data_IF_917548149588
#
_entry.id   IF_917548149588
#
_cell.length_a   1.000
_cell.length_b   1.000
_cell.length_c   1.000
_cell.angle_alpha   90.00
_cell.angle_beta   90.00
_cell.angle_gamma   90.00
#
_symmetry.space_group_name_H-M   'P 1'
#
loop_
_entity.id
_entity.type
_entity.pdbx_description
1 polymer ?
#
# COMPACT_ATOMS: atom_id res chain seq x y z
N UNK A 1 -20.45 4.56 9.65
CA UNK A 1 -19.30 5.27 10.23
C UNK A 1 -18.28 4.10 9.87
N UNK A 2 -17.20 3.86 9.89
CA UNK A 2 -16.63 2.71 9.29
C UNK A 2 -15.86 1.84 11.02
N UNK A 3 -16.51 0.18 10.78
CA UNK A 3 -16.20 -0.89 11.54
C UNK A 3 -14.60 -1.15 11.52
N UNK A 4 -13.57 -0.98 10.84
CA UNK A 4 -12.23 -1.15 10.30
C UNK A 4 -11.46 0.28 10.61
N UNK A 5 -10.35 0.08 11.59
CA UNK A 5 -9.15 1.36 11.72
C UNK A 5 -8.44 1.44 10.62
N UNK A 6 -7.43 2.13 10.68
CA UNK A 6 -6.33 2.20 9.78
C UNK A 6 -5.58 0.87 10.11
N UNK A 7 -4.99 0.26 10.97
CA UNK A 7 -4.48 -1.17 10.85
C UNK A 7 -5.26 -2.14 10.80
N UNK A 8 -6.49 -2.13 9.71
CA UNK A 8 -6.98 -3.18 9.83
C UNK A 8 -6.51 -3.08 8.22
N UNK A 9 -6.80 -1.64 7.39
CA UNK A 9 -5.81 -1.28 5.95
C UNK A 9 -4.96 -1.50 5.80
N UNK A 10 -3.86 -1.12 6.88
CA UNK A 10 -2.45 -1.82 6.59
C UNK A 10 -2.41 -3.49 6.37
N UNK A 11 -3.20 -3.98 7.72
CA UNK A 11 -3.22 -5.61 7.48
C UNK A 11 -3.45 -6.12 6.34
N UNK A 12 -4.93 -5.52 5.32
CA UNK A 12 -5.02 -5.47 4.44
C UNK A 12 -3.88 -5.39 2.96
N UNK A 13 -3.21 -4.44 3.50
CA UNK A 13 -2.18 -4.33 2.09
C UNK A 13 -1.20 -4.47 2.39
N UNK A 14 -0.69 -5.74 3.14
CA UNK A 14 0.48 -6.47 3.48
C UNK A 14 -0.02 -7.58 2.53
N UNK A 15 -1.05 -7.96 2.21
CA UNK A 15 -1.21 -8.89 1.26
C UNK A 15 -1.16 -8.59 -0.19
N UNK A 16 -0.61 -7.45 -0.37
CA UNK A 16 -0.34 -6.82 -1.85
C UNK A 16 1.33 -7.10 -2.36
N UNK A 17 2.06 -7.45 -2.70
CA UNK A 17 3.34 -7.42 -3.26
C UNK A 17 3.35 -6.72 -4.65
N UNK A 18 4.53 -6.59 -4.16
CA UNK A 18 5.64 -5.62 -5.62
C UNK A 18 5.83 -7.11 -6.47
N UNK A 19 5.51 -7.67 -7.78
CA UNK A 19 5.74 -8.88 -7.92
C UNK A 19 7.13 -8.65 -8.77
N UNK A 20 8.10 -7.58 -8.64
CA UNK A 20 9.92 -7.15 -8.83
C UNK A 20 10.29 -7.91 -8.00
N UNK A 21 9.84 -7.21 -6.74
CA UNK A 21 10.71 -7.29 -5.50
C UNK A 21 10.13 -9.00 -5.12
N UNK A 22 9.01 -8.91 -4.78
CA UNK A 22 8.55 -10.06 -3.87
C UNK A 22 8.37 -10.13 -2.75
N UNK A 23 8.26 -8.41 -2.17
CA UNK A 23 7.75 -7.85 -0.66
C UNK A 23 6.79 -6.88 -0.98
N UNK A 24 5.99 -6.86 0.02
CA UNK A 24 4.62 -6.51 0.49
C UNK A 24 4.66 -5.14 0.12
N UNK A 25 4.01 -4.04 -0.47
CA UNK A 25 3.97 -3.15 -0.28
C UNK A 25 4.19 -1.96 1.40
N UNK A 26 3.43 -2.61 1.93
CA UNK A 26 3.82 -1.78 3.28
C UNK A 26 5.16 -1.79 3.79
N UNK A 27 5.63 -3.44 3.84
CA UNK A 27 7.13 -3.31 4.64
C UNK A 27 8.27 -2.84 3.11
N UNK A 28 7.60 -2.35 2.21
CA UNK A 28 8.33 -1.70 0.95
C UNK A 28 8.54 0.30 1.35
N UNK A 29 7.73 0.44 2.15
CA UNK A 29 7.20 1.52 2.37
C UNK A 29 7.16 2.47 1.29
N UNK A 30 5.84 1.92 0.44
CA UNK A 30 5.72 2.32 -0.88
C UNK A 30 4.29 3.12 -0.22
N UNK A 31 4.01 2.81 1.32
CA UNK A 31 2.48 3.47 1.63
C UNK A 31 2.66 4.44 2.32
N UNK A 32 2.07 5.28 1.95
CA UNK A 32 2.16 6.63 3.20
C UNK A 32 1.62 7.12 4.17
N UNK A 33 -0.30 6.50 3.25
CA UNK A 33 -1.36 7.18 3.84
C UNK A 33 -2.04 6.51 3.45
N UNK A 34 -3.28 6.22 4.89
CA UNK A 34 -4.36 5.44 4.37
C UNK A 34 -5.19 6.51 5.01
N UNK A 35 -6.03 7.06 4.46
CA UNK A 35 -6.89 8.00 5.03
C UNK A 35 -8.90 7.13 5.01
N UNK A 36 -9.16 6.97 6.17
CA UNK A 36 -10.51 6.67 5.80
C UNK A 36 -11.78 7.65 6.34
N UNK A 37 -12.92 7.34 5.66
CA UNK A 37 -13.78 8.52 5.31
C UNK A 37 -15.17 7.71 6.30
N UNK A 38 -16.16 8.18 7.13
CA UNK A 38 -16.90 7.86 7.74
C UNK A 38 -18.06 7.07 7.17
N UNK A 39 -18.26 7.37 5.69
CA UNK A 39 -18.83 6.74 4.90
C UNK A 39 -17.97 5.02 4.62
N UNK A 40 -16.89 4.67 5.41
CA UNK A 40 -16.17 3.89 4.92
C UNK A 40 -15.22 3.71 3.38
N UNK A 41 -15.31 4.80 2.92
CA UNK A 41 -14.35 5.15 1.85
C UNK A 41 -12.87 4.79 2.45
N UNK A 42 -12.14 4.88 1.59
CA UNK A 42 -10.50 4.33 1.93
C UNK A 42 -9.76 5.30 0.96
N UNK A 43 -9.07 6.15 0.88
CA UNK A 43 -7.90 6.70 0.16
C UNK A 43 -6.58 6.55 0.84
N UNK A 44 -6.01 5.31 -0.30
CA UNK A 44 -4.74 5.15 -0.01
C UNK A 44 -3.44 5.75 -0.48
N UNK A 45 -2.45 6.39 0.10
CA UNK A 45 -1.70 7.16 -0.38
C UNK A 45 -0.45 6.74 -0.53
N UNK A 46 0.42 6.43 -1.64
CA UNK A 46 1.66 5.91 -1.78
C UNK A 46 2.14 6.02 -3.00
N UNK A 47 3.38 5.19 -3.22
CA UNK A 47 4.03 5.82 -4.46
C UNK A 47 4.91 4.33 -5.18
N UNK A 48 5.64 4.72 -6.06
CA UNK A 48 6.21 3.12 -6.88
C UNK A 48 7.46 3.46 -6.80
N UNK A 49 8.32 2.68 -6.71
CA UNK A 49 9.85 2.74 -7.09
C UNK A 49 10.41 2.75 -7.81
N UNK A 50 9.99 3.32 -8.88
CA UNK A 50 10.58 4.05 -10.09
C UNK A 50 9.11 4.70 -10.73
N UNK A 51 9.44 5.71 -11.32
CA UNK A 51 8.70 6.50 -12.51
C UNK A 51 8.55 5.53 -13.59
N UNK A 52 6.77 5.87 -14.34
CA UNK A 52 6.69 4.94 -15.21
C UNK A 52 6.95 3.14 -14.73
N UNK A 53 6.51 3.21 -14.00
CA UNK A 53 6.72 1.58 -13.56
C UNK A 53 5.15 1.00 -14.29
N UNK A 54 5.14 0.08 -15.25
CA UNK A 54 4.11 -0.13 -15.84
C UNK A 54 3.11 -0.97 -15.15
N UNK A 55 3.82 -1.70 -13.31
CA UNK A 55 2.39 -2.55 -12.66
C UNK A 55 2.06 -1.65 -11.96
N UNK A 56 2.08 -0.27 -11.70
CA UNK A 56 1.14 0.61 -11.35
C UNK A 56 -0.35 0.02 -11.21
N UNK A 57 -1.16 0.05 -12.34
CA UNK A 57 -2.77 -0.60 -12.46
C UNK A 57 -3.18 -1.71 -11.70
N UNK A 58 -1.78 -2.58 -12.13
CA UNK A 58 -1.72 -3.92 -11.19
C UNK A 58 -1.82 -3.97 -9.85
N UNK A 59 -1.10 -2.81 -9.08
CA UNK A 59 -0.92 -2.62 -7.73
C UNK A 59 -2.09 -2.30 -7.00
N UNK A 60 -2.50 -0.72 -8.12
CA UNK A 60 -3.80 -0.64 -7.32
C UNK A 60 -5.07 -1.46 -7.86
N UNK A 61 -5.30 -2.24 -8.80
CA UNK A 61 -6.24 -3.35 -8.57
C UNK A 61 -5.77 -3.76 -7.32
N UNK A 62 -4.69 -4.56 -6.84
CA UNK A 62 -4.30 -5.61 -6.09
C UNK A 62 -4.63 -4.84 -4.22
N UNK A 63 -4.65 -3.60 -4.73
CA UNK A 63 -5.25 -2.74 -3.61
C UNK A 63 -6.56 -2.90 -3.20
N UNK A 64 -7.43 -2.57 -4.15
CA UNK A 64 -9.17 -2.57 -3.82
C UNK A 64 -9.26 -4.22 -3.59
N UNK A 65 -8.67 -5.15 -4.44
CA UNK A 65 -9.06 -6.68 -3.48
C UNK A 65 -8.67 -7.16 -3.04
N UNK A 66 -7.47 -6.05 -2.10
CA UNK A 66 -7.33 -6.56 -0.80
C UNK A 66 -8.24 -5.76 0.79
N UNK A 67 -8.59 -4.99 0.19
CA UNK A 67 -9.56 -4.11 1.02
C UNK A 67 -10.71 -4.21 1.13
N UNK A 68 -11.48 -4.92 -0.06
CA UNK A 68 -12.63 -5.54 -0.60
C UNK A 68 -13.37 -6.18 0.87
N UNK A 69 -12.88 -6.98 1.53
CA UNK A 69 -13.09 -7.57 2.40
C UNK A 69 -13.43 -7.19 3.47
N UNK A 70 -13.32 -6.18 3.88
CA UNK A 70 -12.99 -5.24 5.39
C UNK A 70 -14.40 -5.21 5.37
N UNK A 71 -15.19 -4.88 6.36
CA UNK A 71 -16.50 -5.12 6.57
C UNK A 71 -16.78 -3.25 7.15
N UNK A 72 -18.13 -3.35 6.02
CA UNK A 72 -18.99 -1.70 5.58
C UNK A 72 -17.91 -0.79 4.83
N UNK A 73 -16.92 -1.74 3.87
CA UNK A 73 -16.12 -1.02 3.18
C UNK A 73 -16.62 0.00 2.02
N UNK A 74 -16.26 1.23 1.37
CA UNK A 74 -17.30 1.90 0.71
C UNK A 74 -15.88 1.73 -0.31
N UNK A 75 -15.83 2.92 -1.33
CA UNK A 75 -14.67 2.77 -2.68
C UNK A 75 -12.92 2.93 -2.07
N UNK A 76 -12.71 2.06 -2.57
CA UNK A 76 -11.06 2.37 -2.19
C UNK A 76 -10.19 3.51 -3.49
N UNK A 77 -10.04 4.05 -3.27
CA UNK A 77 -8.90 4.79 -3.89
C UNK A 77 -7.48 4.84 -3.60
N UNK A 78 -6.59 4.92 -4.64
CA UNK A 78 -4.96 4.89 -4.66
C UNK A 78 -4.89 6.32 -5.51
N UNK A 79 -4.39 6.82 -4.76
CA UNK A 79 -3.80 8.31 -5.24
C UNK A 79 -1.94 7.74 -4.91
N UNK A 80 -1.47 8.03 -6.12
CA UNK A 80 0.43 8.14 -6.66
C UNK A 80 0.82 8.97 -6.24
N UNK A 81 1.74 9.59 -6.02
CA UNK A 81 2.32 10.42 -5.70
C UNK A 81 4.02 10.39 -5.73
N UNK A 82 4.74 10.97 -5.77
CA UNK A 82 6.17 11.07 -6.55
C UNK A 82 7.10 12.05 -5.23
N UNK A 83 6.42 12.67 -4.53
CA UNK A 83 7.29 13.62 -3.41
C UNK A 83 6.68 12.98 -1.90
N UNK A 84 7.43 12.95 -1.22
CA UNK A 84 9.30 12.16 -1.49
C UNK A 84 9.51 11.25 -2.08
N UNK A 85 10.23 11.33 -2.75
CA UNK A 85 10.35 10.40 -3.55
C UNK A 85 10.83 8.72 -2.57
N UNK A 86 10.71 7.79 -3.59
CA UNK A 86 11.06 6.41 -2.65
C UNK A 86 12.59 6.17 -2.58
N UNK A 87 12.84 5.94 -1.26
CA UNK A 87 13.92 5.35 -1.26
C UNK A 87 14.01 3.57 -0.03
N UNK A 88 15.03 3.03 -0.23
CA UNK A 88 15.27 1.92 0.56
C UNK A 88 15.12 2.21 2.17
N UNK A 89 15.94 2.99 2.33
CA UNK A 89 15.76 3.72 3.76
C UNK A 89 14.14 3.84 4.22
N UNK A 90 13.40 3.53 3.38
CA UNK A 90 11.93 3.69 3.68
C UNK A 90 11.36 2.43 3.58
N UNK A 91 12.10 1.09 3.99
CA UNK A 91 11.69 -0.35 3.80
C UNK A 91 12.01 -0.47 5.61
N UNK A 92 10.93 -1.47 5.74
CA UNK A 92 11.18 -2.12 7.12
C UNK A 92 12.57 -2.90 7.33
N UNK A 93 12.55 -3.25 8.49
CA UNK A 93 13.73 -3.70 9.43
C UNK A 93 13.67 -5.28 8.68
N UNK A 94 12.73 -5.58 8.00
CA UNK A 94 12.10 -7.29 7.61
C UNK A 94 12.38 -7.70 6.28
N UNK A 95 11.89 -6.62 5.36
CA UNK A 95 11.93 -6.21 4.23
C UNK A 95 13.44 -5.87 3.27
N UNK A 96 14.09 -4.94 4.40
CA UNK A 96 16.24 -4.96 4.20
C UNK A 96 16.63 -5.95 4.25
N UNK A 97 16.07 -7.13 5.29
CA UNK A 97 16.69 -8.22 5.79
C UNK A 97 16.37 -9.57 4.78
N UNK A 98 15.46 -9.40 4.32
CA UNK A 98 15.00 -10.17 2.97
C UNK A 98 15.36 -10.01 1.78
N UNK A 99 16.25 -9.03 1.59
CA UNK A 99 16.86 -8.26 0.16
C UNK A 99 18.16 -8.14 0.48
N UNK A 100 18.97 -8.36 1.73
CA UNK A 100 20.09 -8.12 2.46
C UNK A 100 20.93 -6.25 1.65
N UNK A 101 19.75 -6.07 1.76
CA UNK A 101 20.15 -4.29 1.86
C UNK A 101 20.48 -3.79 3.13
N UNK A 102 21.70 -3.07 3.42
CA UNK A 102 22.15 -2.40 4.62
C UNK A 102 22.49 -1.53 4.66
#
# INVERSE_FOLDING_TARGET
MATFTKDDVYEGLKNVYDPEIGINIVDLGLVYDADIEESGDVLVTMTLTSLGCPLGPVIMQEVNNALKDLPEIGETDVKLVWSPPWSPDMMSEEARDELGIW
#
